data_IF_540763539505
#
_entry.id   IF_540763539505
#
_cell.length_a   1.000
_cell.length_b   1.000
_cell.length_c   1.000
_cell.angle_alpha   90.00
_cell.angle_beta   90.00
_cell.angle_gamma   90.00
#
_symmetry.space_group_name_H-M   'P 1'
#
loop_
_entity.id
_entity.type
_entity.pdbx_description
1 polymer ?
#
# COMPACT_ATOMS: atom_id res chain seq x y z
N UNK A 1 -1.20 -58.08 18.76
CA UNK A 1 -2.10 -57.25 18.54
C UNK A 1 -2.12 -56.33 18.88
N UNK A 2 -0.45 -55.58 18.65
CA UNK A 2 -0.46 -54.55 19.44
C UNK A 2 -0.01 -53.21 18.58
N UNK A 3 0.60 -53.69 17.11
CA UNK A 3 1.34 -52.75 16.85
C UNK A 3 0.47 -52.18 15.51
N UNK A 4 -0.50 -52.43 14.93
CA UNK A 4 -1.08 -51.60 14.36
C UNK A 4 -2.16 -50.59 14.90
N UNK A 5 -1.82 -50.47 16.37
CA UNK A 5 -3.28 -48.96 16.85
C UNK A 5 -1.80 -47.72 16.62
N UNK A 6 -0.65 -47.98 17.01
CA UNK A 6 -0.12 -46.48 16.72
C UNK A 6 0.08 -45.76 15.19
N UNK A 7 -0.09 -46.76 14.42
CA UNK A 7 0.29 -46.03 12.92
C UNK A 7 -1.34 -45.50 12.63
N UNK A 8 -2.07 -45.61 13.02
CA UNK A 8 -3.53 -45.03 12.76
C UNK A 8 -3.81 -43.65 13.27
N UNK A 9 -3.26 -43.69 14.59
CA UNK A 9 -3.23 -42.32 15.52
C UNK A 9 -2.65 -41.31 15.04
N UNK A 10 -1.38 -41.48 14.28
CA UNK A 10 -0.46 -40.50 13.98
C UNK A 10 -0.81 -39.89 12.78
N UNK A 11 -1.53 -40.79 11.85
CA UNK A 11 -2.66 -40.27 10.48
C UNK A 11 -3.78 -39.21 10.80
N UNK A 12 -4.47 -39.77 11.87
CA UNK A 12 -5.17 -38.93 11.84
C UNK A 12 -4.92 -37.39 12.71
N UNK A 13 -3.83 -37.58 13.56
CA UNK A 13 -3.97 -35.89 14.20
C UNK A 13 -3.14 -35.28 13.13
N UNK A 14 -2.40 -35.15 11.70
CA UNK A 14 -2.07 -35.13 10.81
C UNK A 14 -2.38 -34.21 9.90
N UNK A 15 -3.57 -34.98 9.63
CA UNK A 15 -5.18 -34.48 8.85
C UNK A 15 -6.08 -33.69 9.33
N UNK A 16 -6.03 -32.72 10.64
CA UNK A 16 -6.87 -32.37 11.59
C UNK A 16 -5.97 -31.10 12.12
N UNK A 17 -4.97 -30.90 12.11
CA UNK A 17 -3.97 -29.85 12.26
C UNK A 17 -3.31 -29.55 11.24
N UNK A 18 -3.04 -30.26 10.08
CA UNK A 18 -2.07 -29.71 8.87
C UNK A 18 -3.05 -29.45 7.78
N UNK A 19 -4.12 -29.77 7.95
CA UNK A 19 -5.23 -29.02 6.52
C UNK A 19 -5.33 -27.97 6.61
N UNK A 20 -5.59 -27.20 7.63
CA UNK A 20 -6.36 -25.43 7.92
C UNK A 20 -5.07 -25.12 8.01
N UNK A 21 -3.98 -25.15 8.56
CA UNK A 21 -2.57 -24.34 8.25
C UNK A 21 -2.43 -24.56 7.00
N UNK A 22 -2.42 -25.39 6.17
CA UNK A 22 -2.47 -25.55 4.52
C UNK A 22 -3.26 -24.58 3.70
N UNK A 23 -4.02 -24.53 4.47
CA UNK A 23 -4.83 -23.72 3.60
C UNK A 23 -4.72 -22.51 3.73
N UNK A 24 -4.62 -21.78 4.99
CA UNK A 24 -3.85 -20.48 5.34
C UNK A 24 -2.79 -20.28 4.58
N UNK A 25 -1.86 -21.20 4.91
CA UNK A 25 -0.53 -20.71 4.22
C UNK A 25 -0.76 -21.01 2.23
N UNK A 26 -1.62 -21.46 1.53
CA UNK A 26 -1.91 -21.57 0.31
C UNK A 26 -2.75 -20.28 -0.04
N UNK A 27 -3.22 -19.31 0.94
CA UNK A 27 -3.68 -17.85 0.77
C UNK A 27 -2.96 -17.34 0.56
N UNK A 28 -1.35 -17.22 1.19
CA UNK A 28 -0.40 -16.40 1.25
C UNK A 28 0.41 -16.98 0.77
N UNK A 29 0.54 -17.84 -0.19
CA UNK A 29 1.63 -18.36 -1.04
C UNK A 29 0.68 -17.90 -2.62
N UNK A 30 1.02 -16.97 -2.94
CA UNK A 30 1.51 -16.44 -4.51
C UNK A 30 2.87 -15.93 -4.40
N UNK A 31 3.43 -15.08 -3.12
CA UNK A 31 4.82 -14.31 -3.21
C UNK A 31 6.17 -15.61 -2.88
N UNK A 32 5.68 -16.48 -2.44
CA UNK A 32 6.97 -17.35 -2.02
C UNK A 32 7.82 -18.18 -2.99
N UNK A 33 7.60 -18.77 -4.18
CA UNK A 33 7.54 -19.83 -4.87
C UNK A 33 8.16 -19.41 -6.17
N UNK A 34 8.13 -17.74 -6.82
CA UNK A 34 9.27 -17.06 -7.97
C UNK A 34 10.03 -16.48 -7.41
N UNK A 35 10.77 -16.72 -7.41
CA UNK A 35 12.13 -15.73 -6.96
C UNK A 35 12.37 -14.91 -9.01
N UNK A 36 11.71 -13.82 -8.53
CA UNK A 36 12.21 -12.48 -9.35
C UNK A 36 10.68 -12.34 -9.77
N UNK A 37 9.41 -12.62 -9.47
CA UNK A 37 7.80 -12.01 -10.21
C UNK A 37 7.48 -11.35 -8.92
N UNK A 38 7.29 -11.26 -7.60
CA UNK A 38 6.87 -10.32 -6.67
C UNK A 38 7.88 -9.89 -6.11
N UNK A 39 8.70 -9.04 -6.88
CA UNK A 39 9.51 -8.26 -6.24
C UNK A 39 8.66 -6.91 -6.18
N UNK A 40 7.66 -6.88 -5.13
CA UNK A 40 7.51 -5.53 -4.62
C UNK A 40 8.98 -4.87 -3.85
N UNK A 41 9.93 -4.72 -4.53
CA UNK A 41 11.15 -4.32 -4.57
C UNK A 41 10.69 -2.59 -4.76
N UNK A 42 11.05 -1.72 -3.19
CA UNK A 42 11.45 -0.30 -3.56
C UNK A 42 11.35 0.28 -5.03
N UNK A 43 12.13 -0.09 -6.34
CA UNK A 43 12.04 0.11 -7.36
C UNK A 43 10.31 0.74 -7.86
N UNK A 44 9.18 0.54 -7.81
CA UNK A 44 8.07 1.12 -7.99
C UNK A 44 8.26 2.52 -7.32
N UNK A 45 8.36 2.70 -6.17
CA UNK A 45 8.40 4.11 -5.55
C UNK A 45 9.17 4.82 -6.13
N UNK A 46 10.66 4.34 -6.52
CA UNK A 46 11.42 4.88 -6.78
C UNK A 46 11.44 5.56 -8.54
N UNK A 47 10.65 4.65 -9.23
CA UNK A 47 10.38 4.77 -10.35
C UNK A 47 9.04 6.12 -10.46
N UNK A 48 7.86 5.97 -9.49
CA UNK A 48 6.88 6.59 -9.75
C UNK A 48 7.31 8.30 -9.25
N UNK A 49 8.31 8.08 -8.36
CA UNK A 49 8.74 9.53 -8.08
C UNK A 49 9.90 10.03 -8.80
N UNK A 50 10.18 9.37 -9.51
CA UNK A 50 11.66 9.86 -10.44
C UNK A 50 10.86 11.25 -11.32
N UNK A 51 12.00 12.03 -11.40
CA UNK A 51 10.96 13.41 -12.13
C UNK A 51 9.96 14.41 -11.15
N UNK A 52 9.32 13.71 -10.49
CA UNK A 52 7.97 14.31 -9.50
C UNK A 52 8.97 15.42 -8.18
N UNK A 53 9.33 14.21 -7.34
CA UNK A 53 9.86 15.06 -6.23
C UNK A 53 11.09 14.52 -6.14
N UNK A 54 12.05 14.63 -5.49
CA UNK A 54 12.96 14.30 -4.85
C UNK A 54 12.80 12.99 -3.80
N UNK A 55 13.46 11.98 -3.18
CA UNK A 55 12.94 11.72 -2.39
C UNK A 55 14.29 10.88 -1.77
N UNK A 56 14.44 10.57 -0.52
CA UNK A 56 15.59 10.32 0.42
C UNK A 56 15.76 8.77 0.09
N UNK A 57 14.64 8.03 0.07
CA UNK A 57 14.38 6.39 0.05
C UNK A 57 12.95 5.90 0.28
N UNK A 58 12.74 5.04 -0.94
CA UNK A 58 11.49 4.53 -0.51
C UNK A 58 10.92 3.66 0.64
N UNK A 59 9.71 4.00 1.01
CA UNK A 59 9.45 2.98 2.58
C UNK A 59 8.28 1.97 2.38
N UNK A 60 7.54 2.15 1.21
CA UNK A 60 7.18 1.09 0.81
C UNK A 60 6.66 0.89 -0.57
N UNK A 61 5.85 0.29 -1.71
CA UNK A 61 6.02 0.32 -2.21
C UNK A 61 5.18 -1.20 -3.10
N UNK A 62 4.11 -1.17 -3.51
CA UNK A 62 3.21 -2.09 -4.33
C UNK A 62 2.56 -1.61 -5.48
N UNK A 63 3.16 -2.44 -6.97
CA UNK A 63 2.22 -2.47 -7.89
C UNK A 63 1.52 -3.58 -8.27
N UNK A 64 -0.23 -3.18 -8.29
CA UNK A 64 -1.08 -4.07 -9.14
C UNK A 64 -0.98 -4.21 -10.42
N UNK A 65 -0.90 -5.39 -11.01
CA UNK A 65 -0.79 -5.77 -12.84
C UNK A 65 0.40 -5.49 -13.00
N UNK A 66 1.27 -6.49 -13.35
CA UNK A 66 1.98 -6.94 -14.65
C UNK A 66 1.09 -8.29 -15.02
N UNK A 67 0.12 -7.95 -15.73
CA UNK A 67 -0.97 -9.42 -16.56
C UNK A 67 -1.69 -10.45 -16.28
N UNK A 68 -2.12 -10.46 -14.85
CA UNK A 68 -3.45 -11.45 -14.43
C UNK A 68 -4.03 -10.43 -13.71
N UNK A 69 -4.91 -10.70 -14.53
CA UNK A 69 -6.71 -9.98 -14.62
C UNK A 69 -7.00 -11.30 -13.61
N UNK A 70 -7.15 -11.31 -12.58
CA UNK A 70 -8.11 -12.22 -11.66
C UNK A 70 -9.28 -12.12 -12.36
N UNK A 71 -9.65 -13.63 -13.01
CA UNK A 71 -11.00 -14.01 -13.65
C UNK A 71 -12.09 -13.60 -12.76
N UNK A 72 -12.02 -13.35 -11.53
CA UNK A 72 -12.59 -13.88 -9.93
C UNK A 72 -12.99 -12.29 -9.72
N UNK A 73 -14.30 -12.16 -9.88
CA UNK A 73 -14.43 -10.50 -9.27
C UNK A 73 -14.62 -10.25 -7.80
N UNK A 74 -13.14 -11.13 -7.17
CA UNK A 74 -13.26 -10.45 -5.76
C UNK A 74 -11.98 -10.26 -5.36
N UNK A 75 -11.33 -9.15 -6.42
CA UNK A 75 -9.65 -9.27 -5.82
C UNK A 75 -9.41 -7.30 -6.14
N UNK A 76 -10.28 -6.67 -5.43
CA UNK A 76 -9.73 -5.36 -5.44
C UNK A 76 -8.98 -5.24 -4.59
N UNK A 77 -7.36 -4.90 -4.98
CA UNK A 77 -6.12 -4.33 -3.94
C UNK A 77 -5.87 -3.11 -4.04
N UNK A 78 -4.59 -3.11 -3.89
CA UNK A 78 -3.49 -2.01 -2.79
C UNK A 78 -2.51 -1.68 -4.19
N UNK A 79 -2.30 -0.43 -4.73
CA UNK A 79 -1.30 -0.06 -5.50
C UNK A 79 -0.83 0.96 -5.03
N UNK A 80 0.29 1.23 -4.07
CA UNK A 80 0.91 2.39 -3.52
C UNK A 80 2.44 2.55 -3.70
N UNK A 81 2.69 3.53 -3.48
CA UNK A 81 4.33 3.95 -3.85
C UNK A 81 4.18 5.07 -2.60
N UNK A 82 5.46 5.12 -1.61
CA UNK A 82 5.46 5.44 -0.24
C UNK A 82 6.90 5.80 -0.40
N UNK A 83 7.37 7.09 0.38
CA UNK A 83 8.37 7.40 0.10
C UNK A 83 8.72 8.39 1.50
N UNK A 84 9.81 8.32 1.71
CA UNK A 84 10.58 9.47 2.59
C UNK A 84 11.15 10.41 1.47
N UNK A 85 10.75 11.90 1.88
CA UNK A 85 11.05 12.94 0.99
C UNK A 85 12.65 13.36 1.37
N UNK A 86 13.65 14.21 0.31
CA UNK A 86 14.49 14.43 0.69
C UNK A 86 14.51 16.00 1.48
N UNK A 87 15.69 16.90 1.94
CA UNK A 87 15.64 18.02 2.26
C UNK A 87 15.04 19.28 1.28
N UNK A 88 15.69 18.49 -0.19
CA UNK A 88 15.50 19.72 -1.18
C UNK A 88 13.95 19.55 -1.91
N UNK A 89 12.90 18.53 -1.09
CA UNK A 89 11.69 18.49 -1.51
C UNK A 89 11.06 20.04 -1.60
N UNK A 90 10.07 20.44 -2.70
CA UNK A 90 9.47 21.76 -2.79
C UNK A 90 7.94 22.18 -1.89
N UNK A 91 7.97 23.20 -1.16
CA UNK A 91 7.11 23.06 0.24
C UNK A 91 5.69 22.54 -0.65
N UNK A 92 5.59 22.86 -1.84
CA UNK A 92 4.68 22.86 -2.50
C UNK A 92 4.79 21.56 -3.99
N UNK A 93 4.07 20.38 -3.75
CA UNK A 93 4.38 19.36 -4.91
C UNK A 93 3.97 19.58 -5.98
N UNK A 94 4.54 19.26 -7.34
CA UNK A 94 4.47 19.88 -8.45
C UNK A 94 3.17 18.60 -8.47
N UNK A 95 2.10 19.04 -9.85
CA UNK A 95 1.32 18.32 -10.77
C UNK A 95 1.64 17.30 -11.61
N UNK A 96 1.47 16.14 -12.15
CA UNK A 96 1.74 15.41 -12.93
C UNK A 96 0.55 14.91 -13.13
N UNK A 97 -0.04 15.12 -14.38
CA UNK A 97 -1.07 14.00 -15.40
C UNK A 97 -0.62 13.25 -16.23
N UNK A 98 -1.09 12.05 -16.60
CA UNK A 98 -0.15 10.90 -17.40
C UNK A 98 -1.45 10.78 -18.58
N UNK A 99 -1.49 11.44 -19.72
CA UNK A 99 -2.26 11.05 -20.42
C UNK A 99 -2.52 9.67 -20.67
N UNK A 100 -3.67 9.11 -20.48
CA UNK A 100 -4.58 7.88 -21.09
C UNK A 100 -4.08 7.04 -19.56
N UNK A 101 -3.06 7.26 -18.76
CA UNK A 101 -3.60 6.67 -17.15
C UNK A 101 -3.61 7.33 -16.35
N UNK A 102 -5.05 7.52 -16.45
CA UNK A 102 -5.60 8.38 -14.65
C UNK A 102 -4.93 7.77 -13.37
N UNK A 103 -4.64 6.44 -13.42
CA UNK A 103 -4.46 5.99 -12.09
C UNK A 103 -2.17 6.46 -11.66
N UNK A 104 -2.05 6.90 -12.63
CA UNK A 104 -0.46 7.31 -12.35
C UNK A 104 -0.30 8.84 -12.19
N UNK A 105 -1.69 9.83 -11.99
CA UNK A 105 -1.50 11.32 -11.84
C UNK A 105 -1.18 11.13 -10.37
N UNK A 106 0.29 12.54 -10.26
CA UNK A 106 0.27 12.85 -9.16
C UNK A 106 -0.16 14.25 -8.66
N UNK A 107 -0.67 14.65 -7.73
CA UNK A 107 -1.37 16.02 -7.28
C UNK A 107 -2.18 16.77 -7.80
N UNK A 108 -1.99 17.90 -8.24
CA UNK A 108 -3.58 18.04 -8.72
C UNK A 108 -4.73 18.51 -7.63
N UNK A 109 -4.84 19.94 -7.63
CA UNK A 109 -5.72 20.11 -6.26
C UNK A 109 -5.56 20.04 -4.85
N UNK A 110 -4.10 20.39 -4.61
CA UNK A 110 -3.82 20.26 -3.77
C UNK A 110 -4.06 21.21 -2.50
N UNK A 111 -5.20 20.63 -1.33
CA UNK A 111 -5.55 21.08 -0.31
C UNK A 111 -5.24 20.36 0.91
N UNK A 112 -5.09 21.58 1.87
CA UNK A 112 -4.39 20.73 3.49
C UNK A 112 -5.55 19.98 3.50
N UNK A 113 -4.81 18.99 4.67
CA UNK A 113 -5.97 18.31 5.52
C UNK A 113 -7.04 18.70 6.61
N UNK A 114 -6.25 19.93 6.62
CA UNK A 114 -7.29 20.64 7.62
C UNK A 114 -8.85 20.82 7.22
N UNK A 115 -8.54 21.18 5.48
CA UNK A 115 -9.90 21.26 4.90
C UNK A 115 -10.75 20.80 4.26
N UNK A 116 -10.51 19.03 4.73
CA UNK A 116 -11.30 17.76 4.52
C UNK A 116 -12.73 18.26 5.51
N UNK A 117 -13.33 17.77 4.74
CA UNK A 117 -15.04 17.42 5.61
C UNK A 117 -15.03 15.72 6.41
N UNK A 118 -15.81 15.64 7.39
CA UNK A 118 -15.75 14.63 8.24
C UNK A 118 -16.21 13.76 7.38
N UNK A 119 -16.73 13.70 6.23
CA UNK A 119 -17.14 12.27 5.39
C UNK A 119 -15.67 11.96 4.35
N UNK A 120 -15.10 13.06 3.68
CA UNK A 120 -13.74 13.08 3.62
C UNK A 120 -12.54 12.26 4.70
N UNK A 121 -12.44 12.37 5.75
CA UNK A 121 -11.70 12.13 6.73
C UNK A 121 -12.22 10.96 6.96
N UNK A 122 -12.97 10.20 6.91
CA UNK A 122 -13.38 9.07 7.03
C UNK A 122 -13.29 7.90 5.92
N UNK A 123 -13.46 8.58 4.62
CA UNK A 123 -13.11 8.19 3.68
C UNK A 123 -11.97 7.30 3.43
N UNK A 124 -10.82 8.79 3.83
CA UNK A 124 -9.29 8.50 3.79
C UNK A 124 -9.00 7.60 5.07
N UNK A 125 -9.51 7.76 5.99
CA UNK A 125 -8.76 6.73 7.38
C UNK A 125 -9.71 5.57 6.61
N UNK A 126 -10.61 4.97 6.12
CA UNK A 126 -10.95 3.89 5.63
C UNK A 126 -10.08 3.42 4.25
N UNK A 127 -9.64 4.04 3.33
CA UNK A 127 -8.47 3.44 2.22
C UNK A 127 -7.49 3.36 3.15
N UNK A 128 -7.06 4.01 3.72
CA UNK A 128 -5.84 4.00 4.59
C UNK A 128 -5.42 2.51 5.66
N UNK A 129 -6.63 2.17 6.02
CA UNK A 129 -7.21 1.10 6.88
C UNK A 129 -6.95 0.07 6.13
N UNK A 130 -7.71 -0.14 4.64
CA UNK A 130 -8.00 -1.41 4.05
C UNK A 130 -6.11 -1.31 3.40
N UNK A 131 -5.54 -0.44 2.78
CA UNK A 131 -4.53 -0.64 2.42
C UNK A 131 -2.85 -0.67 2.98
N UNK A 132 -3.19 -0.22 4.76
CA UNK A 132 -2.72 -0.30 5.95
C UNK A 132 -2.20 -2.00 6.14
N UNK A 133 -2.88 -2.81 5.78
CA UNK A 133 -2.60 -3.96 5.82
C UNK A 133 -1.02 -4.82 5.24
N UNK A 134 -0.92 -3.42 4.36
CA UNK A 134 0.60 -3.81 3.55
C UNK A 134 1.86 -3.64 4.04
N UNK A 135 1.48 -2.64 4.94
CA UNK A 135 2.43 -1.80 5.77
C UNK A 135 3.15 -2.25 6.95
N UNK A 136 4.07 -2.02 6.95
CA UNK A 136 5.11 -2.30 8.25
C UNK A 136 4.45 -1.38 9.32
N UNK A 137 4.32 -1.33 10.83
CA UNK A 137 3.83 -1.21 11.81
C UNK A 137 4.07 0.42 11.73
N UNK A 138 5.62 0.65 11.61
CA UNK A 138 6.23 1.85 11.71
C UNK A 138 6.03 2.65 10.85
N UNK A 139 5.41 2.49 9.31
CA UNK A 139 4.90 3.17 8.36
C UNK A 139 3.66 3.73 8.68
N UNK A 140 2.43 2.69 9.43
CA UNK A 140 1.44 2.91 9.58
C UNK A 140 1.32 4.02 10.47
N UNK A 141 2.18 4.23 11.33
CA UNK A 141 2.60 4.97 12.72
C UNK A 141 2.95 6.34 11.79
N UNK A 142 3.76 6.51 11.42
CA UNK A 142 4.85 7.46 10.61
C UNK A 142 3.61 7.78 9.60
N UNK A 143 2.23 7.68 8.77
CA UNK A 143 1.47 7.98 7.96
C UNK A 143 0.60 8.81 8.64
N UNK A 144 0.07 8.32 10.06
CA UNK A 144 -0.71 8.20 11.13
C UNK A 144 -0.42 9.67 11.63
N UNK A 145 0.65 10.01 12.08
CA UNK A 145 1.57 11.25 12.54
C UNK A 145 1.41 12.42 11.21
N UNK A 146 1.62 11.84 10.22
CA UNK A 146 1.88 12.71 8.99
C UNK A 146 0.82 13.40 9.18
N UNK A 147 -0.77 12.24 9.01
CA UNK A 147 -2.24 13.27 8.64
C UNK A 147 -2.59 13.68 10.52
N UNK A 148 -2.02 13.93 11.21
CA UNK A 148 -2.64 14.76 12.23
C UNK A 148 -1.58 16.30 12.06
N UNK A 149 -0.74 16.18 11.17
CA UNK A 149 0.12 17.82 11.14
C UNK A 149 -1.31 18.13 9.95
N UNK A 150 -1.11 19.57 10.97
CA UNK A 150 -2.58 20.41 10.12
C UNK A 150 -1.92 20.82 8.36
N UNK A 151 -0.46 20.77 8.17
CA UNK A 151 0.41 21.14 7.12
C UNK A 151 0.06 19.92 5.88
N UNK A 152 -0.10 18.46 6.16
CA UNK A 152 0.01 17.72 5.44
C UNK A 152 -0.95 18.05 4.12
N UNK A 153 -0.37 18.18 2.79
CA UNK A 153 -1.45 18.62 1.84
C UNK A 153 -1.82 17.41 1.35
N UNK A 154 -3.12 16.86 0.85
CA UNK A 154 -3.84 15.69 -0.05
C UNK A 154 -4.30 16.45 -1.60
N UNK A 155 -4.25 15.69 -2.60
CA UNK A 155 -5.06 15.65 -3.44
C UNK A 155 -5.84 13.85 -3.82
N UNK A 156 -6.92 14.50 -4.47
CA UNK A 156 -7.96 13.29 -4.66
C UNK A 156 -8.90 13.55 -4.50
N UNK A 157 -10.02 13.13 -5.14
CA UNK A 157 -11.58 13.32 -4.35
C UNK A 157 -12.19 12.20 -3.77
N UNK A 158 -12.86 12.75 -2.81
CA UNK A 158 -13.59 11.49 -2.29
C UNK A 158 -15.15 11.13 -3.34
N UNK A 159 -15.57 9.52 -3.11
CA UNK A 159 -14.69 8.21 -1.87
C UNK A 159 -13.60 8.21 -2.83
N UNK A 160 -12.31 8.25 -1.62
CA UNK A 160 -11.20 8.17 -2.74
C UNK A 160 -10.87 6.70 -2.58
N UNK A 161 -11.05 6.25 -4.65
CA UNK A 161 -10.13 5.20 -4.97
C UNK A 161 -8.52 5.32 -5.12
N UNK A 162 -8.14 7.22 -5.23
CA UNK A 162 -6.73 7.55 -5.49
C UNK A 162 -6.99 7.99 -4.54
N UNK A 163 -5.62 8.22 -3.02
CA UNK A 163 -5.21 9.53 -2.70
C UNK A 163 -3.32 9.97 -3.17
N UNK A 164 -3.56 11.03 -3.13
CA UNK A 164 -1.93 11.41 -3.06
C UNK A 164 -1.57 12.34 -1.90
N UNK A 165 -0.69 12.05 -0.69
CA UNK A 165 -0.54 12.68 0.27
C UNK A 165 1.14 13.30 0.04
N UNK A 166 1.16 14.27 1.21
CA UNK A 166 2.50 14.83 0.80
C UNK A 166 2.61 16.17 2.06
N UNK A 167 3.82 15.60 2.68
CA UNK A 167 4.41 16.40 3.84
C UNK A 167 5.98 16.84 3.82
N UNK A 168 5.98 18.09 3.34
CA UNK A 168 6.96 18.56 2.89
C UNK A 168 8.29 18.19 4.42
N UNK A 169 9.66 18.03 3.93
CA UNK A 169 10.54 17.71 5.83
C UNK A 169 10.25 18.89 6.69
N UNK A 170 10.21 20.13 5.61
CA UNK A 170 10.78 21.82 6.47
C UNK A 170 9.33 21.72 7.41
N UNK A 171 8.23 21.18 7.27
CA UNK A 171 6.51 20.90 8.24
C UNK A 171 6.60 19.34 9.20
N UNK A 172 7.72 18.50 8.88
CA UNK A 172 7.57 17.20 9.86
C UNK A 172 8.31 16.23 9.42
N UNK A 173 7.71 15.02 8.78
CA UNK A 173 8.17 13.66 9.00
C UNK A 173 8.86 13.25 7.27
N UNK A 174 8.62 14.44 6.49
CA UNK A 174 9.19 14.35 5.06
C UNK A 174 8.43 13.17 4.53
N UNK A 175 7.59 12.91 3.80
CA UNK A 175 6.60 12.16 3.53
C UNK A 175 5.97 12.74 2.19
N UNK A 176 6.11 11.95 1.52
CA UNK A 176 5.20 11.33 -0.08
C UNK A 176 4.37 9.92 -0.46
N UNK A 177 3.52 10.26 -0.59
CA UNK A 177 2.61 8.58 -0.87
C UNK A 177 1.65 9.17 -1.76
N UNK A 178 1.32 8.12 -2.99
CA UNK A 178 0.00 7.79 -3.94
C UNK A 178 -0.01 6.21 -3.20
N UNK A 179 -1.30 6.33 -2.85
CA UNK A 179 -2.10 5.27 -2.32
C UNK A 179 -3.19 5.03 -3.22
N UNK A 180 -3.81 3.71 -4.09
CA UNK A 180 -5.24 3.94 -4.97
C UNK A 180 -5.38 2.47 -4.42
N UNK A 181 -6.93 2.02 -4.02
CA UNK A 181 -7.68 1.12 -4.10
C UNK A 181 -8.57 0.79 -5.07
N UNK A 182 -8.85 -0.71 -5.16
CA UNK A 182 -9.52 -1.13 -6.80
C UNK A 182 -8.80 -0.92 -7.64
N UNK A 183 -7.99 -1.27 -7.31
CA UNK A 183 -6.85 -1.81 -8.62
C UNK A 183 -7.17 -3.55 -8.76
#
# INVERSE_FOLDING_TARGET
MARLFGIVLACALALTVGVPLMRAVSKAIPCMLAEGKCKGGDGYATAYFAGLTPIAAPLASRQFSQGIVQTNLNGFDCTFAIAALDDHAPMIPPARRKNGTPDMDWGGGWRAVTVLTATESEDLRSLLAVCGTYWPTDLQKRLTEALANRRMLISGRAPYRQVNLYLPPQDGVGLAARIRFGD
#
